data_IF_243464901276
#
_entry.id   IF_243464901276
#
_cell.length_a   1.000
_cell.length_b   1.000
_cell.length_c   1.000
_cell.angle_alpha   90.00
_cell.angle_beta   90.00
_cell.angle_gamma   90.00
#
_symmetry.space_group_name_H-M   'P 1'
#
loop_
_entity.id
_entity.type
_entity.pdbx_description
1 polymer ?
#
# COMPACT_ATOMS: atom_id res chain seq x y z
N UNK A 1 1.48 -16.66 10.50
CA UNK A 1 2.21 -16.93 11.53
C UNK A 1 3.07 -15.87 11.77
N UNK A 2 3.53 -15.47 12.93
CA UNK A 2 4.62 -14.52 13.30
C UNK A 2 5.57 -14.79 13.37
N UNK A 3 6.74 -14.13 12.54
CA UNK A 3 8.07 -14.38 12.44
C UNK A 3 8.85 -15.35 13.44
N UNK A 4 9.84 -16.20 13.86
CA UNK A 4 10.41 -16.37 14.58
C UNK A 4 11.97 -15.74 14.67
N UNK A 5 12.14 -14.79 15.86
CA UNK A 5 13.24 -13.84 15.73
C UNK A 5 14.38 -14.96 15.97
N UNK A 6 15.47 -14.68 14.83
CA UNK A 6 16.49 -16.06 14.88
C UNK A 6 18.15 -14.77 14.87
N UNK A 7 17.96 -13.79 14.46
CA UNK A 7 18.92 -13.35 15.07
C UNK A 7 18.77 -12.52 16.43
N UNK A 8 19.93 -12.05 17.04
CA UNK A 8 19.86 -10.94 18.24
C UNK A 8 18.83 -9.90 17.88
N UNK A 9 17.80 -9.74 18.56
CA UNK A 9 16.42 -8.88 18.44
C UNK A 9 17.10 -7.48 18.41
N UNK A 10 18.41 -7.47 19.73
CA UNK A 10 18.85 -6.06 19.31
C UNK A 10 19.42 -5.39 18.21
N UNK A 11 19.72 -6.44 17.48
CA UNK A 11 20.05 -5.79 15.93
C UNK A 11 19.38 -5.35 15.34
N UNK A 12 18.22 -5.72 15.22
CA UNK A 12 16.97 -5.47 15.04
C UNK A 12 15.77 -4.17 14.92
N UNK A 13 16.15 -4.08 16.36
CA UNK A 13 15.86 -3.00 17.40
C UNK A 13 16.04 -1.75 16.92
N UNK A 14 17.55 -1.49 17.07
CA UNK A 14 18.38 -0.59 16.88
C UNK A 14 18.16 -0.16 15.36
N UNK A 15 18.30 -1.06 14.33
CA UNK A 15 17.95 -0.67 13.26
C UNK A 15 16.25 0.03 13.00
N UNK A 16 15.48 -0.77 13.44
CA UNK A 16 13.88 0.22 13.99
C UNK A 16 13.71 1.34 14.61
N UNK A 17 14.46 1.45 15.53
CA UNK A 17 14.75 2.90 16.26
C UNK A 17 15.21 3.98 15.25
N UNK A 18 16.07 3.55 14.58
CA UNK A 18 16.97 4.12 13.94
C UNK A 18 15.63 4.83 12.53
N UNK A 19 15.04 3.54 12.22
CA UNK A 19 14.16 3.95 10.57
C UNK A 19 13.22 4.70 11.62
N UNK A 20 12.38 4.56 12.79
CA UNK A 20 11.07 5.11 13.18
C UNK A 20 12.02 6.69 13.29
N UNK A 21 12.95 6.85 14.07
CA UNK A 21 13.35 8.29 14.33
C UNK A 21 13.55 9.36 12.88
N UNK A 22 14.95 8.71 12.11
CA UNK A 22 14.62 9.40 10.84
C UNK A 22 13.11 9.28 10.27
N UNK A 23 11.94 8.59 10.39
CA UNK A 23 10.68 9.02 9.68
C UNK A 23 10.07 10.44 10.56
N UNK A 24 10.27 10.03 11.98
CA UNK A 24 9.61 11.36 12.94
C UNK A 24 10.23 12.56 12.92
N UNK A 25 11.80 12.62 12.18
CA UNK A 25 12.29 13.80 12.02
C UNK A 25 11.69 14.22 10.81
N UNK A 26 10.99 13.85 9.71
CA UNK A 26 10.27 14.26 8.99
C UNK A 26 8.63 14.31 8.39
N UNK A 27 8.29 14.01 9.66
CA UNK A 27 6.55 13.71 10.10
C UNK A 27 5.56 14.78 8.91
N UNK A 28 5.88 15.83 9.72
CA UNK A 28 5.23 16.96 8.84
C UNK A 28 5.40 16.48 6.68
N UNK A 29 6.49 16.45 6.77
CA UNK A 29 6.43 16.21 4.98
C UNK A 29 5.62 15.25 4.93
N UNK A 30 5.60 14.00 5.23
CA UNK A 30 4.38 12.91 5.57
C UNK A 30 3.05 12.83 5.80
N UNK A 31 2.83 13.69 6.85
CA UNK A 31 1.81 13.93 7.15
C UNK A 31 0.87 15.35 5.80
N UNK A 32 1.83 15.71 5.16
CA UNK A 32 1.45 16.79 3.77
C UNK A 32 0.99 16.09 2.77
N UNK A 33 1.47 14.71 2.12
CA UNK A 33 1.36 13.97 1.58
C UNK A 33 0.32 12.49 2.17
N UNK A 34 -0.07 12.94 3.43
CA UNK A 34 -0.92 11.72 3.56
C UNK A 34 -0.43 10.20 4.03
N UNK A 35 0.64 10.39 4.74
CA UNK A 35 1.35 9.50 5.33
C UNK A 35 0.87 9.61 7.03
N UNK A 36 0.28 8.93 7.77
CA UNK A 36 0.32 8.97 8.59
C UNK A 36 1.06 8.11 10.03
N UNK A 37 1.71 8.17 10.48
CA UNK A 37 2.43 6.89 11.95
C UNK A 37 1.45 7.20 12.79
N UNK A 38 0.43 6.24 13.17
CA UNK A 38 -0.51 5.52 13.66
C UNK A 38 0.40 5.18 15.33
N UNK A 39 1.16 3.99 15.20
CA UNK A 39 1.76 3.24 16.58
C UNK A 39 3.17 2.92 15.70
N UNK A 40 4.35 2.76 16.86
CA UNK A 40 5.40 2.77 16.57
C UNK A 40 5.76 1.80 17.87
N UNK A 41 6.17 0.19 18.03
CA UNK A 41 6.50 -0.20 19.01
C UNK A 41 7.32 -1.54 18.37
N UNK A 42 8.61 -1.65 19.01
CA UNK A 42 8.84 -3.16 18.02
C UNK A 42 8.50 -4.11 18.31
N UNK A 43 8.64 -5.12 17.33
CA UNK A 43 9.25 -4.82 15.89
C UNK A 43 8.38 -4.39 14.95
N UNK A 44 6.94 -3.67 15.30
CA UNK A 44 6.02 -3.10 14.18
C UNK A 44 5.72 -2.00 14.46
N UNK A 45 5.41 -1.07 12.92
CA UNK A 45 4.76 0.26 12.65
C UNK A 45 3.61 -0.08 11.85
N UNK A 46 2.92 0.82 12.04
CA UNK A 46 1.24 0.86 11.84
C UNK A 46 1.08 2.54 11.45
N UNK A 47 0.90 2.20 10.09
CA UNK A 47 0.97 3.52 9.19
C UNK A 47 -0.41 3.44 8.35
N UNK A 48 -1.26 4.52 8.50
CA UNK A 48 -2.21 4.46 7.77
C UNK A 48 -2.49 5.68 6.66
N UNK A 49 -2.74 5.80 5.39
CA UNK A 49 -2.53 6.67 4.15
C UNK A 49 -4.11 6.86 3.82
N UNK A 50 -4.18 8.38 3.30
CA UNK A 50 -5.48 8.61 2.74
C UNK A 50 -4.68 9.90 1.97
N UNK A 51 -5.54 10.03 1.04
CA UNK A 51 -5.60 10.52 -0.10
C UNK A 51 -5.73 12.75 -0.33
N UNK A 52 -4.43 13.72 -0.08
CA UNK A 52 -4.76 14.41 0.21
C UNK A 52 -5.53 15.63 -1.05
N UNK A 53 -5.55 14.93 -1.62
CA UNK A 53 -5.95 15.77 -3.13
C UNK A 53 -8.04 15.93 -2.85
N UNK A 54 -8.17 14.79 -2.68
CA UNK A 54 -9.89 14.26 -2.73
C UNK A 54 -10.82 15.24 -1.63
N UNK A 55 -11.80 15.49 -1.87
CA UNK A 55 -12.76 15.35 -0.66
C UNK A 55 -13.97 15.05 -0.70
N UNK A 56 -14.38 14.42 0.43
CA UNK A 56 -13.85 14.46 1.45
C UNK A 56 -12.56 13.61 1.34
N UNK A 57 -11.42 14.00 2.51
CA UNK A 57 -10.90 12.88 2.61
C UNK A 57 -10.91 11.62 3.16
N UNK A 58 -10.56 10.36 2.41
CA UNK A 58 -10.78 9.09 2.42
C UNK A 58 -8.92 8.39 2.91
N UNK A 59 -9.65 7.24 3.91
CA UNK A 59 -8.45 6.47 4.39
C UNK A 59 -8.22 5.84 2.71
N UNK A 60 -7.13 5.75 2.20
CA UNK A 60 -7.20 4.58 1.14
C UNK A 60 -6.86 3.18 1.14
N UNK A 61 -5.99 3.28 2.69
CA UNK A 61 -4.82 2.00 2.40
C UNK A 61 -4.32 2.05 4.22
N UNK A 62 -3.88 0.97 5.03
CA UNK A 62 -3.24 1.08 6.34
C UNK A 62 -2.40 0.19 6.05
N UNK A 63 -1.05 -0.08 6.56
CA UNK A 63 0.06 -1.31 6.84
C UNK A 63 0.63 -1.44 7.59
N UNK A 64 0.62 -2.90 8.48
CA UNK A 64 1.56 -3.15 9.15
C UNK A 64 3.12 -3.28 8.35
N UNK A 65 3.98 -2.67 9.23
CA UNK A 65 5.20 -3.16 8.99
C UNK A 65 6.19 -3.80 9.97
N UNK A 66 6.70 -5.13 9.86
CA UNK A 66 6.96 -5.38 10.31
C UNK A 66 8.68 -5.97 10.27
N UNK A 67 9.60 -5.56 11.24
CA UNK A 67 10.94 -5.84 11.03
C UNK A 67 11.51 -6.70 11.77
N UNK A 68 11.10 -7.81 12.46
CA UNK A 68 11.22 -9.00 13.07
C UNK A 68 12.38 -9.55 12.10
N UNK A 69 13.57 -10.38 12.63
CA UNK A 69 14.85 -9.99 11.81
C UNK A 69 15.63 -9.40 10.74
N UNK A 70 15.07 -8.08 11.05
CA UNK A 70 15.45 -6.77 10.22
C UNK A 70 17.11 -7.01 10.20
N UNK A 71 17.84 -6.60 8.83
CA UNK A 71 19.01 -6.99 8.99
C UNK A 71 19.09 -8.12 7.87
N UNK A 72 19.02 -9.74 8.07
CA UNK A 72 18.93 -10.27 7.58
C UNK A 72 17.69 -10.64 6.77
N UNK A 73 16.37 -9.93 7.33
CA UNK A 73 15.65 -10.03 6.24
C UNK A 73 14.80 -8.89 6.12
N UNK A 74 14.11 -8.54 4.97
CA UNK A 74 13.54 -7.15 4.82
C UNK A 74 12.66 -7.31 5.27
N UNK A 75 11.57 -6.17 5.70
CA UNK A 75 10.98 -5.78 6.53
C UNK A 75 9.61 -6.57 5.45
N UNK A 76 8.67 -6.64 6.42
CA UNK A 76 7.02 -7.63 5.96
C UNK A 76 6.44 -5.96 5.92
N UNK A 77 5.84 -5.90 4.65
CA UNK A 77 4.58 -4.82 4.42
C UNK A 77 3.45 -5.90 4.35
N UNK A 78 2.05 -5.51 5.54
CA UNK A 78 1.10 -6.27 5.31
C UNK A 78 -0.11 -5.15 4.82
N UNK A 79 -0.67 -5.23 4.05
CA UNK A 79 -2.19 -4.28 4.07
C UNK A 79 -2.88 -4.54 5.37
N UNK A 80 -3.37 -3.82 6.02
CA UNK A 80 -4.38 -4.04 7.13
C UNK A 80 -5.63 -3.46 7.11
N UNK A 81 -7.19 -3.73 7.68
CA UNK A 81 -7.78 -3.06 7.85
C UNK A 81 -7.48 -1.76 8.78
N UNK A 82 -7.78 -0.83 8.38
CA UNK A 82 -7.24 0.63 9.27
C UNK A 82 -7.53 0.56 10.88
N UNK A 83 -9.06 -0.20 10.78
CA UNK A 83 -9.53 -0.32 12.25
C UNK A 83 -9.35 -1.73 13.23
N UNK A 84 -9.25 -2.35 12.89
CA UNK A 84 -9.31 -3.80 13.29
C UNK A 84 -7.54 -4.53 13.47
N UNK A 85 -6.99 -3.78 12.36
CA UNK A 85 -6.18 -4.11 12.21
C UNK A 85 -5.48 -5.68 11.79
N UNK A 86 -6.62 -5.95 10.60
CA UNK A 86 -6.23 -7.97 10.01
C UNK A 86 -6.19 -7.49 9.12
N UNK A 87 -5.49 -8.41 8.46
CA UNK A 87 -4.69 -8.10 6.60
C UNK A 87 -6.30 -8.40 6.02
N UNK A 88 -6.00 -7.59 5.04
CA UNK A 88 -6.97 -7.35 4.05
C UNK A 88 -6.99 -8.56 3.18
N UNK A 89 -7.76 -8.54 2.33
CA UNK A 89 -7.22 -9.78 0.62
C UNK A 89 -7.48 -8.83 -0.10
N UNK A 90 -7.08 -9.25 -1.15
CA UNK A 90 -6.61 -7.97 -2.26
C UNK A 90 -7.77 -7.92 -3.09
N UNK A 91 -9.29 -8.48 -2.79
CA UNK A 91 -10.50 -8.12 -3.63
C UNK A 91 -10.96 -6.74 -2.21
N UNK A 92 -10.36 -6.64 -1.50
CA UNK A 92 -10.87 -5.40 -0.43
C UNK A 92 -9.87 -4.26 -0.05
N UNK A 93 -8.76 -4.63 -0.95
CA UNK A 93 -7.87 -3.54 -0.73
C UNK A 93 -8.19 -2.42 -2.66
N UNK A 94 -9.01 -1.23 -2.28
CA UNK A 94 -9.14 -0.67 -3.75
C UNK A 94 -7.65 0.11 -4.24
N UNK A 95 -6.91 0.20 -3.06
CA UNK A 95 -5.62 0.94 -3.80
C UNK A 95 -4.77 -0.17 -4.93
N UNK A 96 -4.67 0.90 -6.02
CA UNK A 96 -4.11 0.25 -7.37
C UNK A 96 -2.35 1.07 -6.79
N UNK A 97 -1.41 0.66 -7.03
CA UNK A 97 -0.11 1.15 -7.53
C UNK A 97 0.45 1.21 -8.63
N UNK A 98 -0.07 1.82 -9.57
CA UNK A 98 0.34 1.56 -10.92
C UNK A 98 1.45 1.91 -11.88
N UNK A 99 2.03 0.95 -12.36
CA UNK A 99 3.80 1.37 -12.82
C UNK A 99 3.47 1.42 -14.46
N UNK A 100 4.00 2.83 -15.47
CA UNK A 100 4.23 2.33 -16.61
C UNK A 100 5.79 1.79 -17.09
N UNK A 101 5.74 1.37 -18.26
CA UNK A 101 7.06 0.26 -18.64
C UNK A 101 7.64 1.69 -18.85
N UNK A 102 9.65 1.51 -19.16
CA UNK A 102 9.64 2.93 -19.55
C UNK A 102 9.63 2.66 -21.22
N UNK A 103 9.49 4.10 -21.26
CA UNK A 103 8.97 4.62 -23.22
C UNK A 103 10.27 5.19 -23.60
N UNK A 104 11.41 4.92 -23.55
CA UNK A 104 12.15 5.70 -24.19
C UNK A 104 11.77 6.15 -25.62
N UNK A 105 12.58 8.13 -25.64
CA UNK A 105 11.94 8.61 -26.90
C UNK A 105 10.58 9.00 -27.07
N UNK A 106 9.36 8.59 -26.35
CA UNK A 106 8.61 8.77 -26.15
C UNK A 106 8.01 10.36 -25.30
N UNK A 107 7.63 10.96 -26.06
CA UNK A 107 7.04 12.78 -25.67
C UNK A 107 5.77 12.21 -24.15
N UNK A 108 6.20 12.97 -23.15
CA UNK A 108 5.01 12.51 -22.09
C UNK A 108 3.74 13.12 -22.41
N UNK A 109 3.29 13.55 -23.26
CA UNK A 109 1.74 14.17 -24.15
C UNK A 109 1.36 12.48 -24.41
N UNK A 110 2.29 12.45 -25.41
CA UNK A 110 1.92 10.97 -26.18
C UNK A 110 1.67 9.82 -25.16
N UNK A 111 2.01 9.65 -24.35
CA UNK A 111 2.45 8.92 -23.53
C UNK A 111 0.37 8.65 -22.98
N UNK A 112 -0.19 9.43 -22.46
CA UNK A 112 -1.44 9.88 -22.05
C UNK A 112 -2.45 8.80 -22.86
N UNK A 113 -2.26 9.38 -24.50
CA UNK A 113 -2.78 9.19 -25.45
C UNK A 113 -2.60 7.49 -25.95
N UNK A 114 -1.79 6.53 -25.79
CA UNK A 114 -1.32 5.62 -25.67
C UNK A 114 -1.59 4.28 -24.32
N UNK A 115 -1.66 4.91 -23.78
CA UNK A 115 -2.44 4.78 -22.60
C UNK A 115 -3.83 4.17 -22.71
N UNK A 116 -4.84 5.58 -22.93
CA UNK A 116 -6.03 5.76 -23.25
C UNK A 116 -6.35 4.50 -24.76
N UNK A 117 -5.41 4.30 -25.42
CA UNK A 117 -6.10 3.29 -26.67
C UNK A 117 -4.91 1.98 -26.50
N UNK A 118 -4.87 1.89 -25.20
CA UNK A 118 -4.26 0.22 -24.29
C UNK A 118 -2.89 -0.13 -25.04
N UNK A 119 -2.57 0.45 -26.01
CA UNK A 119 -1.20 0.36 -26.44
C UNK A 119 -0.10 0.12 -24.78
N UNK A 120 0.02 0.69 -23.85
CA UNK A 120 0.71 0.40 -23.31
C UNK A 120 0.21 -0.60 -21.49
N UNK A 121 0.51 -1.54 -21.46
CA UNK A 121 0.32 -2.30 -20.20
C UNK A 121 0.97 -1.52 -19.08
N UNK A 122 -0.39 -0.84 -18.14
CA UNK A 122 0.37 -0.70 -16.49
C UNK A 122 0.43 -2.33 -16.16
N UNK A 123 1.30 -1.62 -14.94
CA UNK A 123 1.67 -3.33 -14.19
C UNK A 123 1.21 -2.69 -12.68
N UNK A 124 0.42 -3.43 -12.09
CA UNK A 124 0.23 -3.12 -10.41
C UNK A 124 1.21 -3.25 -9.79
N UNK A 125 1.96 -2.60 -8.46
CA UNK A 125 2.88 -2.54 -7.55
C UNK A 125 2.09 -3.93 -7.01
N UNK A 126 1.12 -3.72 -6.73
CA UNK A 126 0.27 -4.56 -5.32
C UNK A 126 -0.16 -6.10 -6.28
N UNK A 127 0.04 -7.14 -6.10
CA UNK A 127 0.37 -8.25 -6.35
C UNK A 127 -0.14 -8.87 -5.26
N UNK A 128 -1.09 -10.20 -5.75
CA UNK A 128 -1.59 -11.79 -4.82
C UNK A 128 -1.40 -12.96 -5.55
N UNK A 129 -1.88 -14.02 -5.00
CA UNK A 129 -1.44 -15.28 -5.78
C UNK A 129 -3.52 -15.25 -6.08
N UNK A 130 -3.69 -14.54 -5.24
CA UNK A 130 -5.81 -14.90 -5.83
C UNK A 130 -6.11 -13.46 -4.91
N UNK A 131 -7.58 -13.16 -5.14
CA UNK A 131 -8.19 -12.41 -4.91
C UNK A 131 -8.56 -12.36 -3.49
N UNK A 132 -8.60 -13.73 -2.82
CA UNK A 132 -8.55 -14.13 -1.48
C UNK A 132 -7.58 -13.90 -0.98
N UNK A 133 -6.39 -13.90 -1.14
CA UNK A 133 -5.04 -13.64 -0.63
C UNK A 133 -4.60 -12.29 -0.21
N UNK A 134 -3.79 -12.22 0.81
CA UNK A 134 -3.37 -10.69 1.32
C UNK A 134 -2.73 -10.55 0.12
N UNK A 135 -2.36 -9.17 -0.28
CA UNK A 135 -1.80 -8.41 -1.10
C UNK A 135 0.28 -8.35 -0.62
N UNK A 136 0.38 -8.11 -1.56
CA UNK A 136 1.88 -7.48 -1.33
C UNK A 136 2.54 -6.56 -2.28
N UNK A 137 3.56 -6.09 -2.19
CA UNK A 137 3.86 -4.80 -2.27
C UNK A 137 5.48 -6.10 -3.68
N UNK A 138 5.16 -6.02 -4.48
CA UNK A 138 6.01 -6.60 -5.89
C UNK A 138 7.12 -5.83 -5.80
N UNK A 139 8.01 -5.65 -5.09
CA UNK A 139 9.52 -4.87 -4.83
C UNK A 139 10.41 -5.52 -4.27
N UNK A 140 11.68 -5.36 -4.32
CA UNK A 140 12.71 -5.51 -3.30
C UNK A 140 12.75 -4.48 -2.23
N UNK A 141 13.27 -5.18 -1.45
CA UNK A 141 13.19 -4.56 0.20
C UNK A 141 12.04 -5.22 1.01
N UNK A 142 10.98 -5.81 0.11
CA UNK A 142 9.75 -6.39 1.00
C UNK A 142 9.82 -7.45 1.05
N UNK A 143 9.65 -8.25 2.49
CA UNK A 143 9.76 -9.56 2.58
C UNK A 143 8.67 -10.63 2.06
N UNK A 144 7.69 -10.07 1.22
CA UNK A 144 6.93 -11.11 0.92
C UNK A 144 6.82 -11.26 -0.69
N UNK A 145 7.92 -9.93 -1.20
CA UNK A 145 8.57 -10.26 -2.46
C UNK A 145 9.34 -11.43 -2.76
N UNK A 146 10.56 -11.09 -1.49
CA UNK A 146 11.47 -12.29 -1.65
C UNK A 146 11.11 -13.37 -1.32
N UNK A 147 10.06 -13.54 -0.36
CA UNK A 147 9.42 -15.20 -0.19
C UNK A 147 8.67 -15.96 -1.47
N UNK A 148 8.18 -14.81 -2.34
CA UNK A 148 7.24 -15.35 -3.34
C UNK A 148 8.28 -16.11 -4.56
N UNK A 149 7.82 -17.52 -4.74
CA UNK A 149 8.51 -18.45 -5.72
C UNK A 149 8.86 -17.55 -7.14
N UNK A 150 8.20 -16.55 -7.83
CA UNK A 150 8.64 -15.74 -8.79
C UNK A 150 10.07 -14.48 -8.72
N UNK A 151 10.06 -15.06 -7.57
CA UNK A 151 11.41 -13.50 -7.44
C UNK A 151 12.79 -14.20 -6.16
N UNK A 152 12.71 -16.10 -6.40
CA UNK A 152 13.65 -16.50 -6.08
C UNK A 152 15.13 -16.82 -6.48
N UNK A 153 14.85 -16.06 -7.63
CA UNK A 153 16.71 -15.52 -8.36
C UNK A 153 16.68 -14.04 -7.57
N UNK A 154 15.91 -13.22 -6.77
CA UNK A 154 16.43 -12.17 -6.09
C UNK A 154 16.55 -12.23 -4.68
N UNK A 155 18.06 -12.63 -4.30
CA UNK A 155 17.87 -12.58 -2.60
C UNK A 155 17.87 -10.97 -2.09
N UNK A 156 17.55 -11.19 -1.36
CA UNK A 156 17.56 -9.92 -0.38
C UNK A 156 18.75 -9.49 0.18
N UNK A 157 20.18 -10.34 0.27
CA UNK A 157 20.99 -9.97 0.56
C UNK A 157 21.63 -9.15 -0.57
N UNK A 158 21.40 -8.98 -1.78
CA UNK A 158 22.03 -7.84 -2.40
C UNK A 158 21.32 -6.54 -2.82
N UNK A 159 20.57 -5.91 -1.53
CA UNK A 159 19.67 -5.32 -1.62
C UNK A 159 20.07 -4.31 -0.22
N UNK A 160 20.04 -5.24 0.56
CA UNK A 160 20.57 -4.64 2.19
C UNK A 160 21.17 -3.75 2.32
N UNK A 161 21.87 -3.28 1.47
CA UNK A 161 22.84 -1.89 1.71
C UNK A 161 22.30 -1.40 0.79
N UNK A 162 21.65 -0.93 -0.38
CA UNK A 162 21.39 0.18 -1.51
C UNK A 162 20.38 0.67 -0.97
N UNK A 163 19.23 0.49 0.02
CA UNK A 163 18.89 1.24 0.79
C UNK A 163 17.21 1.03 0.22
N UNK A 164 16.83 0.11 -0.60
CA UNK A 164 16.25 -0.95 -0.84
C UNK A 164 15.46 -1.24 0.87
N UNK A 165 14.34 -1.53 1.16
CA UNK A 165 13.77 -1.86 2.62
C UNK A 165 13.68 -1.25 3.63
N UNK A 166 14.55 0.34 3.31
CA UNK A 166 14.01 0.92 4.58
C UNK A 166 13.03 1.76 4.69
N UNK A 167 12.28 2.30 5.96
CA UNK A 167 11.00 2.60 6.14
C UNK A 167 10.60 4.03 5.22
N UNK A 168 11.50 5.00 5.03
CA UNK A 168 11.38 5.44 3.95
C UNK A 168 11.06 5.27 2.61
N UNK A 169 12.01 4.02 2.03
CA UNK A 169 11.97 3.47 0.72
C UNK A 169 10.44 3.23 0.42
N UNK A 170 10.23 2.48 1.34
CA UNK A 170 8.65 1.70 1.32
C UNK A 170 7.59 2.91 1.60
N UNK A 171 7.61 3.66 2.18
CA UNK A 171 6.76 4.49 2.37
C UNK A 171 6.84 5.74 1.14
N UNK A 172 7.81 5.87 0.75
CA UNK A 172 7.77 6.50 -0.07
C UNK A 172 7.32 6.12 -1.46
N UNK A 173 6.96 4.87 -1.92
CA UNK A 173 7.02 3.72 -3.16
C UNK A 173 5.22 4.02 -3.03
N UNK A 174 4.76 3.78 -1.63
CA UNK A 174 3.06 3.60 -1.63
C UNK A 174 2.50 5.11 -1.69
N UNK A 175 3.31 5.95 -1.25
CA UNK A 175 3.05 7.52 -1.45
C UNK A 175 2.83 7.58 -2.64
N UNK A 176 4.28 7.23 -3.61
CA UNK A 176 4.17 7.83 -5.04
C UNK A 176 3.40 7.23 -6.04
N UNK A 177 2.82 5.37 -5.93
CA UNK A 177 2.36 5.16 -6.90
C UNK A 177 0.81 5.07 -6.20
N UNK A 178 0.80 4.99 -4.94
CA UNK A 178 -0.81 4.20 -4.67
C UNK A 178 -1.56 6.06 -4.04
N UNK A 179 -1.01 6.69 -3.13
CA UNK A 179 -2.05 7.96 -2.88
C UNK A 179 -1.98 8.44 -4.14
N UNK A 180 -0.52 9.42 -4.54
CA UNK A 180 -0.18 11.05 -5.26
C UNK A 180 -1.33 10.76 -6.15
N UNK A 181 -1.22 9.39 -6.92
CA UNK A 181 -2.19 9.43 -8.32
C UNK A 181 -3.80 9.65 -8.12
N UNK A 182 -4.69 9.20 -6.99
CA UNK A 182 -5.53 9.53 -6.08
C UNK A 182 -6.03 11.12 -6.41
N UNK A 183 -6.18 11.39 -7.71
CA UNK A 183 -6.96 12.74 -7.72
C UNK A 183 -8.83 13.01 -7.97
N UNK A 184 -9.06 11.78 -7.62
CA UNK A 184 -10.90 12.20 -7.42
C UNK A 184 -11.44 10.88 -6.89
N UNK A 185 -12.81 10.92 -6.37
CA UNK A 185 -13.50 10.03 -6.14
C UNK A 185 -14.63 9.54 -6.83
N UNK A 186 -14.66 8.42 -7.38
CA UNK A 186 -15.76 7.91 -8.17
C UNK A 186 -16.67 7.33 -7.57
N UNK A 187 -17.66 8.35 -7.25
CA UNK A 187 -19.04 7.40 -6.46
C UNK A 187 -20.42 7.05 -7.15
N UNK A 188 -20.57 5.91 -7.32
CA UNK A 188 -21.65 5.61 -8.58
C UNK A 188 -22.86 5.08 -7.62
N UNK A 189 -24.05 6.11 -7.43
CA UNK A 189 -25.08 5.42 -7.28
C UNK A 189 -26.16 4.94 -7.89
N UNK A 190 -26.69 3.75 -7.69
CA UNK A 190 -27.47 2.92 -8.58
C UNK A 190 -29.04 2.86 -7.53
N UNK A 191 -29.55 3.92 -7.66
CA UNK A 191 -31.11 3.92 -6.63
C UNK A 191 -31.79 2.57 -7.27
N UNK A 192 -32.41 1.72 -6.06
CA UNK A 192 -33.49 0.58 -6.53
C UNK A 192 -34.89 1.21 -6.25
N UNK A 193 -35.98 1.89 -7.21
CA UNK A 193 -36.90 1.81 -6.88
C UNK A 193 -37.80 1.02 -6.63
N UNK A 194 -38.19 0.76 -5.23
CA UNK A 194 -39.17 -0.48 -4.94
C UNK A 194 -40.46 0.05 -5.30
N UNK A 195 -41.15 0.40 -5.95
CA UNK A 195 -42.42 1.38 -6.46
C UNK A 195 -42.68 2.51 -5.66
N UNK A 196 -44.00 1.79 -5.72
CA UNK A 196 -44.57 3.39 -5.30
C UNK A 196 -45.45 2.26 -3.41
N UNK A 197 -45.54 3.08 -2.27
CA UNK A 197 -46.26 2.48 -1.48
C UNK A 197 -47.37 3.48 -1.52
N UNK A 198 -48.71 2.50 -1.66
CA UNK A 198 -49.74 3.23 -1.37
C UNK A 198 -49.92 2.52 -0.06
N UNK A 199 -50.49 3.78 0.86
CA UNK A 199 -50.96 3.24 2.09
C UNK A 199 -52.33 2.67 2.23
N UNK A 200 -52.52 1.42 2.81
CA UNK A 200 -53.90 1.22 2.72
C UNK A 200 -55.25 2.06 3.35
N UNK A 201 -55.17 2.78 4.10
CA UNK A 201 -55.50 4.00 5.07
C UNK A 201 -55.85 5.31 3.75
N UNK A 202 -55.33 5.18 2.54
CA UNK A 202 -55.26 5.82 1.44
C UNK A 202 -55.87 6.08 0.72
N UNK A 203 -56.89 4.78 0.70
CA UNK A 203 -56.99 3.86 0.04
C UNK A 203 -59.13 4.24 -0.04
N UNK A 204 -59.71 5.19 -0.99
CA UNK A 204 -61.13 5.97 -0.92
C UNK A 204 -61.46 4.40 -0.97
N UNK A 205 -63.42 4.52 -0.68
CA UNK A 205 -63.81 3.70 -0.99
C UNK A 205 -64.47 3.55 -2.46
#
# INVERSE_FOLDING_TARGET
MPELQTVDPEVSRVKFDREVARFRAYADAYWTQGCFLVEASFPSAFFIFASPKVKPRAICAATNIDFTNYDLRPPSVVFVDPFTRQPVARKDLQLNMLRRPPLPGTPPEMIANLIQQNAVQLTDFIQANSLQDPPFLCMAGVREYHDNPAHSGDPWLLHRGSGEGCLAFILDKIIKYGIKPIDQLQIQLQPIVVGMLVSPQAIPE
#
